data_IF_084391624300
#
_entry.id   IF_084391624300
#
_cell.length_a   1.000
_cell.length_b   1.000
_cell.length_c   1.000
_cell.angle_alpha   90.00
_cell.angle_beta   90.00
_cell.angle_gamma   90.00
#
_symmetry.space_group_name_H-M   'P 1'
#
loop_
_entity.id
_entity.type
_entity.pdbx_description
1 polymer ?
#
# COMPACT_ATOMS: atom_id res chain seq x y z
N UNK A 1 25.60 14.87 17.07
CA UNK A 1 27.13 15.29 16.95
C UNK A 1 27.75 14.15 16.66
N UNK A 2 28.42 13.92 15.37
CA UNK A 2 28.99 13.20 15.13
C UNK A 2 28.87 11.60 14.96
N UNK A 3 29.19 10.20 14.68
CA UNK A 3 28.39 9.00 15.02
C UNK A 3 28.30 8.80 16.46
N UNK A 4 27.97 9.33 17.28
CA UNK A 4 27.17 9.08 18.41
C UNK A 4 25.91 8.57 18.05
N UNK A 5 25.06 7.68 18.53
CA UNK A 5 23.83 7.03 18.52
C UNK A 5 23.44 7.52 19.67
N UNK A 6 21.86 8.19 19.96
CA UNK A 6 21.34 8.67 21.36
C UNK A 6 20.00 8.20 21.32
N UNK A 7 19.56 7.81 22.83
CA UNK A 7 17.67 6.91 22.77
C UNK A 7 16.98 7.86 22.19
N UNK A 8 15.65 7.52 21.47
CA UNK A 8 15.34 8.42 20.69
C UNK A 8 14.11 8.49 21.94
N UNK A 9 13.43 7.61 22.72
CA UNK A 9 12.27 7.58 24.19
C UNK A 9 12.86 8.21 24.99
N UNK A 10 11.99 9.14 25.51
CA UNK A 10 12.22 9.83 26.85
C UNK A 10 12.74 8.91 28.22
N UNK A 11 12.85 9.67 28.86
CA UNK A 11 13.54 8.48 30.27
C UNK A 11 11.76 8.33 30.76
N UNK A 12 11.41 9.36 30.88
CA UNK A 12 9.90 8.54 31.57
C UNK A 12 9.21 6.95 30.91
N UNK A 13 9.30 6.98 29.31
CA UNK A 13 9.00 5.78 28.69
C UNK A 13 9.69 4.70 28.96
N UNK A 14 11.54 4.81 28.96
CA UNK A 14 11.96 3.90 29.62
C UNK A 14 11.80 2.96 30.60
N UNK A 15 11.59 4.34 32.00
CA UNK A 15 11.19 3.98 33.31
C UNK A 15 9.82 3.15 33.55
N UNK A 16 8.86 3.48 32.28
CA UNK A 16 7.50 2.92 32.13
C UNK A 16 7.83 1.14 31.69
N UNK A 17 8.52 1.02 31.17
CA UNK A 17 9.21 -0.61 30.08
C UNK A 17 10.51 -1.31 30.91
N UNK A 18 10.89 -0.19 31.64
CA UNK A 18 11.98 -1.25 32.97
C UNK A 18 12.39 -0.84 33.68
N UNK A 19 12.20 -0.84 34.83
CA UNK A 19 12.49 -0.71 36.10
C UNK A 19 14.44 -0.15 36.27
N UNK A 20 15.18 -0.63 35.49
CA UNK A 20 16.79 -0.92 35.46
C UNK A 20 16.91 0.51 34.90
N UNK A 21 16.24 1.45 34.48
CA UNK A 21 16.59 2.67 33.87
C UNK A 21 16.14 3.65 34.55
N UNK A 22 14.86 3.17 35.34
CA UNK A 22 14.72 3.95 36.87
C UNK A 22 15.85 4.24 37.99
N UNK A 23 17.01 2.89 37.81
CA UNK A 23 18.01 2.93 38.61
C UNK A 23 19.04 3.55 38.38
N UNK A 24 19.53 4.12 36.70
CA UNK A 24 20.38 3.90 35.82
C UNK A 24 20.89 5.79 35.92
N UNK A 25 19.53 6.51 36.10
CA UNK A 25 19.68 7.90 36.06
C UNK A 25 19.01 8.41 37.05
N UNK A 26 19.84 9.52 37.94
CA UNK A 26 19.03 10.11 39.01
C UNK A 26 18.14 11.76 38.25
N UNK A 27 18.26 12.08 37.11
CA UNK A 27 17.54 13.13 36.32
C UNK A 27 17.50 13.11 35.32
N UNK A 28 16.69 13.72 34.38
CA UNK A 28 16.58 14.28 32.96
C UNK A 28 18.03 15.01 32.33
N UNK A 29 18.56 15.70 33.73
CA UNK A 29 19.59 16.34 32.95
C UNK A 29 20.90 15.20 32.79
N UNK A 30 21.30 14.09 33.33
CA UNK A 30 21.97 13.07 33.53
C UNK A 30 21.79 12.10 32.46
N UNK A 31 20.63 11.92 31.61
CA UNK A 31 19.92 10.97 30.74
C UNK A 31 20.27 12.03 29.32
N UNK A 32 19.90 13.31 29.72
CA UNK A 32 19.89 14.08 28.20
C UNK A 32 21.11 13.77 27.61
N UNK A 33 22.69 13.46 28.46
CA UNK A 33 23.39 13.10 27.89
C UNK A 33 24.20 11.67 27.35
N UNK A 34 23.47 10.76 27.52
CA UNK A 34 23.78 9.50 28.23
C UNK A 34 23.92 9.07 26.10
N UNK A 35 24.39 8.45 25.76
CA UNK A 35 24.62 7.65 24.41
C UNK A 35 24.13 6.13 24.59
N UNK A 36 23.88 5.62 23.57
CA UNK A 36 23.27 4.28 23.23
C UNK A 36 24.05 3.37 23.92
N UNK A 37 25.45 3.44 23.76
CA UNK A 37 26.86 2.50 24.31
C UNK A 37 26.81 2.60 25.88
N UNK A 38 26.03 4.14 26.50
CA UNK A 38 26.12 4.17 27.47
C UNK A 38 24.60 3.75 28.13
N UNK A 39 23.85 3.85 28.08
CA UNK A 39 22.78 3.23 28.21
C UNK A 39 22.54 1.87 28.16
N UNK A 40 22.83 1.11 27.23
CA UNK A 40 23.25 -0.41 27.11
C UNK A 40 24.24 -0.96 27.56
N UNK A 41 24.69 -1.65 28.07
CA UNK A 41 25.92 -2.29 28.14
C UNK A 41 25.86 -3.67 27.12
N UNK A 42 27.45 -3.97 27.00
CA UNK A 42 27.53 -5.13 25.86
C UNK A 42 26.94 -6.28 26.11
N UNK A 43 27.15 -6.74 27.37
CA UNK A 43 25.88 -7.85 27.92
C UNK A 43 24.67 -7.74 27.75
N UNK A 44 24.08 -6.76 27.85
CA UNK A 44 22.06 -5.92 27.30
C UNK A 44 22.44 -6.52 26.25
N UNK A 45 23.05 -6.50 25.10
CA UNK A 45 23.17 -6.63 23.68
C UNK A 45 23.75 -7.76 23.14
N UNK A 46 24.30 -8.51 24.34
CA UNK A 46 24.49 -9.86 23.40
C UNK A 46 23.42 -10.87 22.78
N UNK A 47 22.19 -10.70 23.67
CA UNK A 47 21.54 -11.67 23.18
C UNK A 47 20.02 -10.69 22.57
N UNK A 48 20.51 -9.46 22.68
CA UNK A 48 19.24 -8.30 21.63
C UNK A 48 19.07 -8.76 20.17
N UNK A 49 17.68 -8.82 20.15
CA UNK A 49 17.24 -8.97 18.56
C UNK A 49 17.74 -6.93 18.20
N UNK A 50 18.42 -7.23 17.20
CA UNK A 50 18.73 -6.29 16.63
C UNK A 50 17.98 -5.93 15.40
N UNK A 51 17.45 -4.90 14.80
CA UNK A 51 17.19 -4.61 13.98
C UNK A 51 17.06 -3.36 13.35
N UNK A 52 17.33 -3.19 11.96
CA UNK A 52 17.58 -1.96 11.16
C UNK A 52 16.19 -1.67 10.19
N UNK A 53 16.36 -0.65 9.96
CA UNK A 53 15.29 -0.42 8.92
C UNK A 53 16.13 1.08 7.96
N UNK A 54 16.51 0.24 6.93
CA UNK A 54 17.43 1.23 5.62
C UNK A 54 16.42 2.06 4.87
N UNK A 55 15.54 1.54 4.59
CA UNK A 55 14.90 2.13 3.50
C UNK A 55 12.69 2.39 4.03
N UNK A 56 13.28 3.57 4.24
CA UNK A 56 11.73 4.59 4.68
C UNK A 56 11.10 5.37 3.56
N UNK A 57 12.06 4.56 2.21
CA UNK A 57 10.15 5.29 1.42
C UNK A 57 9.17 4.03 0.98
N UNK A 58 8.02 4.79 0.36
CA UNK A 58 6.63 4.36 -0.08
C UNK A 58 7.63 4.05 -1.53
N UNK A 59 7.31 2.11 -1.77
CA UNK A 59 8.25 1.84 -2.84
C UNK A 59 7.20 1.28 -3.46
N UNK A 60 7.76 1.07 -5.15
CA UNK A 60 7.14 -0.44 -5.88
C UNK A 60 8.30 -0.98 -5.90
N UNK A 61 8.19 -2.66 -5.98
CA UNK A 61 9.14 -3.36 -5.89
C UNK A 61 8.62 -4.33 -7.07
N UNK A 62 9.54 -4.28 -7.99
CA UNK A 62 9.69 -5.13 -9.18
C UNK A 62 10.33 -6.52 -8.77
N UNK A 63 9.70 -7.52 -9.28
CA UNK A 63 10.18 -9.04 -9.09
C UNK A 63 11.01 -9.16 -10.82
N UNK A 64 12.33 -9.33 -10.90
CA UNK A 64 12.96 -9.12 -11.56
C UNK A 64 12.96 -10.54 -12.63
N UNK A 65 12.21 -11.57 -11.16
CA UNK A 65 12.88 -12.95 -11.53
C UNK A 65 13.80 -13.74 -10.82
N UNK A 66 13.90 -14.87 -11.09
CA UNK A 66 15.70 -15.62 -10.07
C UNK A 66 15.89 -14.98 -8.80
N UNK A 67 14.95 -14.89 -7.91
CA UNK A 67 14.67 -14.23 -6.51
C UNK A 67 15.25 -12.73 -6.71
N UNK A 68 15.46 -11.96 -7.69
CA UNK A 68 15.74 -10.57 -8.06
C UNK A 68 14.42 -9.54 -7.60
N UNK A 69 14.65 -8.39 -6.67
CA UNK A 69 14.09 -7.51 -6.84
C UNK A 69 14.50 -6.31 -6.95
N UNK A 70 14.12 -5.16 -7.56
CA UNK A 70 14.61 -3.96 -7.66
C UNK A 70 13.04 -2.79 -7.08
N UNK A 71 14.14 -2.07 -6.75
CA UNK A 71 13.08 -1.27 -5.38
C UNK A 71 13.43 0.20 -6.06
N UNK A 72 12.41 0.78 -6.11
CA UNK A 72 12.09 1.94 -7.11
C UNK A 72 11.19 2.72 -5.95
N UNK A 73 11.53 4.36 -5.28
CA UNK A 73 10.67 4.93 -4.70
C UNK A 73 9.46 5.36 -5.53
N UNK A 74 8.47 5.58 -5.27
CA UNK A 74 7.00 5.94 -5.44
C UNK A 74 7.29 7.39 -5.60
N UNK A 75 6.66 8.84 -6.52
CA UNK A 75 6.95 9.69 -6.13
C UNK A 75 6.72 10.36 -4.71
N UNK A 76 6.97 11.91 -5.24
CA UNK A 76 6.95 12.47 -3.26
C UNK A 76 5.71 12.51 -2.94
N UNK A 77 4.68 12.83 -3.67
CA UNK A 77 3.08 12.85 -2.68
C UNK A 77 2.73 11.58 -1.85
N UNK A 78 3.69 10.42 -2.58
CA UNK A 78 3.47 8.91 -2.36
C UNK A 78 4.19 8.92 -0.52
N UNK A 79 5.00 10.18 -0.69
CA UNK A 79 6.00 9.82 0.68
C UNK A 79 5.66 10.74 1.80
N UNK A 80 4.45 12.10 1.70
CA UNK A 80 4.06 12.80 2.66
C UNK A 80 3.67 12.68 3.33
N UNK A 81 2.64 11.21 3.71
CA UNK A 81 1.96 11.02 5.08
C UNK A 81 2.30 8.97 4.92
N UNK A 82 1.94 8.31 5.85
CA UNK A 82 1.34 7.25 6.06
C UNK A 82 0.82 6.08 5.37
N UNK A 83 0.66 5.47 4.11
CA UNK A 83 -0.37 4.58 3.18
C UNK A 83 -1.00 3.90 3.95
N UNK A 84 -2.17 3.84 4.08
CA UNK A 84 -2.91 2.47 4.85
C UNK A 84 -3.38 1.98 3.79
N UNK A 85 -3.94 2.54 2.78
CA UNK A 85 -4.74 2.25 1.74
C UNK A 85 -4.51 1.89 0.34
N UNK A 86 -4.16 0.91 -0.51
CA UNK A 86 -3.86 0.79 -1.96
C UNK A 86 -4.94 0.00 -2.49
N UNK A 87 -5.02 0.36 -3.74
CA UNK A 87 -6.00 -0.04 -4.80
C UNK A 87 -5.30 0.28 -6.27
N UNK A 88 -4.96 -1.04 -6.50
CA UNK A 88 -4.81 -0.51 -8.11
C UNK A 88 -5.75 -1.43 -8.93
N UNK A 89 -6.20 -0.13 -10.15
CA UNK A 89 -6.80 -0.65 -11.13
C UNK A 89 -6.16 0.14 -12.46
N UNK A 90 -7.08 -0.07 -13.84
CA UNK A 90 -6.61 1.07 -15.02
C UNK A 90 -8.02 1.83 -14.63
N UNK A 91 -7.19 3.07 -14.12
CA UNK A 91 -8.37 4.41 -13.96
C UNK A 91 -8.55 5.43 -14.96
N UNK A 92 -7.19 5.68 -16.23
CA UNK A 92 -7.90 6.38 -17.11
C UNK A 92 -7.86 5.76 -18.41
N UNK A 93 -8.01 4.01 -18.61
CA UNK A 93 -7.85 2.95 -19.71
C UNK A 93 -7.59 3.32 -20.39
N UNK A 94 -5.66 3.42 -20.17
CA UNK A 94 -4.83 3.25 -21.09
C UNK A 94 -4.35 1.97 -21.22
N UNK A 95 -4.47 0.32 -20.16
CA UNK A 95 -4.40 -1.04 -19.66
C UNK A 95 -3.42 -0.89 -19.53
N UNK A 96 -2.58 -0.11 -18.53
CA UNK A 96 -1.85 -0.38 -17.52
C UNK A 96 -2.48 -0.52 -16.35
N UNK A 97 -1.43 -0.56 -15.26
CA UNK A 97 -1.97 -0.15 -13.66
C UNK A 97 -1.44 0.84 -13.47
N UNK A 98 -2.45 1.31 -12.61
CA UNK A 98 -2.30 2.85 -11.85
C UNK A 98 -2.65 2.27 -10.71
N UNK A 99 -2.40 3.20 -9.31
CA UNK A 99 -2.63 3.29 -7.96
C UNK A 99 -3.16 3.94 -7.27
N UNK A 100 -4.25 4.20 -6.42
CA UNK A 100 -5.11 4.88 -5.50
C UNK A 100 -4.45 4.60 -4.45
N UNK A 101 -3.89 5.58 -3.82
CA UNK A 101 -3.36 5.65 -2.25
C UNK A 101 -4.15 6.52 -1.55
N UNK A 102 -4.80 6.13 -0.15
CA UNK A 102 -4.72 7.05 1.53
C UNK A 102 -4.14 6.71 2.34
N UNK A 103 -4.59 7.67 2.87
CA UNK A 103 -3.35 7.24 4.51
C UNK A 103 -3.62 8.77 5.54
N UNK A 104 -3.16 8.88 6.00
CA UNK A 104 -3.00 9.78 7.29
C UNK A 104 -2.74 8.98 8.78
N UNK A 105 -2.26 9.90 9.38
CA UNK A 105 -1.76 8.80 10.85
C UNK A 105 -2.38 10.31 12.14
N UNK A 106 -3.69 10.33 12.79
CA UNK A 106 -3.91 11.14 13.73
C UNK A 106 -4.01 10.51 15.08
N UNK A 107 -3.63 9.19 14.90
CA UNK A 107 -3.09 8.40 16.39
C UNK A 107 -1.78 8.43 17.59
N UNK A 108 -1.11 9.18 16.61
CA UNK A 108 0.31 10.29 17.47
C UNK A 108 0.21 10.33 18.44
N UNK A 109 1.20 10.47 19.18
CA UNK A 109 1.57 11.31 20.11
C UNK A 109 1.61 12.88 20.40
N UNK A 110 0.77 13.47 21.31
CA UNK A 110 0.28 15.04 20.86
C UNK A 110 1.68 15.70 20.44
N UNK A 111 3.09 15.46 21.22
CA UNK A 111 4.62 16.56 20.61
C UNK A 111 4.75 15.80 19.33
N UNK A 112 4.13 14.64 18.73
CA UNK A 112 4.77 14.44 17.21
C UNK A 112 3.61 14.91 16.22
N UNK A 113 2.65 15.20 16.77
CA UNK A 113 1.13 16.28 15.75
C UNK A 113 0.54 14.45 15.04
N UNK A 114 -0.36 15.04 14.33
CA UNK A 114 -1.02 14.34 13.33
C UNK A 114 -0.06 14.54 12.15
N UNK A 115 0.24 13.50 11.22
CA UNK A 115 0.33 13.23 9.88
C UNK A 115 -0.81 13.56 8.81
N UNK A 116 -0.89 14.40 8.19
CA UNK A 116 -2.46 15.15 6.99
C UNK A 116 -2.04 15.26 6.17
N UNK A 117 -0.73 15.03 5.64
CA UNK A 117 -0.39 15.67 4.23
C UNK A 117 -0.44 15.13 3.10
N UNK A 118 -1.61 14.29 2.98
CA UNK A 118 -2.04 13.03 1.97
C UNK A 118 -3.61 13.02 1.77
N UNK A 119 -3.90 13.50 0.72
CA UNK A 119 -5.45 14.11 0.80
C UNK A 119 -6.06 12.89 -0.19
N UNK A 120 -5.80 11.74 -0.56
CA UNK A 120 -5.94 11.07 -1.52
C UNK A 120 -5.20 11.36 -2.92
N UNK A 121 -4.40 9.98 -3.24
CA UNK A 121 -3.66 10.60 -4.52
C UNK A 121 -3.83 9.22 -5.30
N UNK A 122 -3.70 9.81 -6.89
CA UNK A 122 -4.01 9.01 -7.94
C UNK A 122 -2.55 9.14 -8.45
N UNK A 123 -1.95 7.73 -8.58
CA UNK A 123 -0.62 7.23 -9.58
C UNK A 123 -0.86 6.48 -10.83
N UNK A 124 -0.57 7.35 -12.00
CA UNK A 124 -0.80 6.50 -13.14
C UNK A 124 0.69 6.10 -13.76
N UNK A 125 0.18 4.53 -14.24
CA UNK A 125 1.73 3.84 -14.27
C UNK A 125 1.65 3.98 -16.12
N UNK A 126 3.07 3.71 -16.07
CA UNK A 126 3.14 3.53 -17.98
C UNK A 126 3.69 1.68 -18.17
N UNK A 127 3.09 0.73 -16.90
CA UNK A 127 3.08 -0.56 -17.64
C UNK A 127 4.93 -1.21 -17.52
N UNK A 128 6.54 0.04 -17.05
CA UNK A 128 6.97 -0.05 -16.86
C UNK A 128 7.78 -0.13 -15.63
N UNK A 129 6.97 0.10 -14.70
CA UNK A 129 7.16 0.62 -13.26
C UNK A 129 7.43 1.94 -12.88
N UNK A 130 7.19 2.92 -13.81
CA UNK A 130 6.95 4.18 -13.49
C UNK A 130 5.68 4.66 -13.37
N UNK A 131 5.70 6.05 -12.51
CA UNK A 131 4.28 6.11 -12.14
C UNK A 131 4.56 7.43 -11.87
N UNK A 132 3.24 8.59 -12.46
CA UNK A 132 2.99 9.88 -12.47
C UNK A 132 1.59 10.28 -11.86
N UNK A 133 2.07 11.37 -10.95
CA UNK A 133 0.78 11.65 -10.03
C UNK A 133 -0.39 12.42 -11.18
N UNK A 134 -1.80 11.96 -10.39
CA UNK A 134 -2.37 12.98 -10.71
C UNK A 134 -3.24 13.62 -9.87
N UNK A 135 -3.10 15.01 -10.26
CA UNK A 135 -3.61 15.92 -8.96
C UNK A 135 -5.57 15.64 -8.78
N UNK A 136 -5.84 15.57 -7.48
CA UNK A 136 -7.04 15.68 -6.77
C UNK A 136 -7.61 16.73 -7.72
N UNK A 137 -7.42 17.66 -8.22
CA UNK A 137 -8.39 18.49 -8.99
C UNK A 137 -8.71 17.80 -10.35
N UNK A 138 -7.55 16.91 -11.13
CA UNK A 138 -8.03 16.30 -12.52
C UNK A 138 -8.55 15.13 -11.96
N UNK A 139 -8.60 14.37 -10.74
CA UNK A 139 -8.89 12.96 -10.58
C UNK A 139 -10.14 12.77 -9.97
N UNK A 140 -10.84 13.96 -9.16
CA UNK A 140 -11.61 14.20 -8.11
C UNK A 140 -11.58 13.48 -7.07
N UNK A 141 -10.44 12.34 -6.70
CA UNK A 141 -10.21 11.67 -5.94
C UNK A 141 -9.92 12.30 -4.64
N UNK A 142 -10.57 12.44 -3.29
CA UNK A 142 -10.04 13.50 -2.47
C UNK A 142 -10.80 12.54 -1.24
N UNK A 143 -9.53 12.16 -0.08
CA UNK A 143 -9.52 11.54 0.90
C UNK A 143 -8.75 12.16 2.07
N UNK A 144 -9.03 13.84 2.70
CA UNK A 144 -7.90 14.36 3.09
C UNK A 144 -7.97 13.64 4.75
N UNK A 145 -9.03 12.99 5.79
CA UNK A 145 -8.85 12.49 6.47
C UNK A 145 -7.91 11.37 6.77
N UNK A 146 -8.29 11.14 8.20
CA UNK A 146 -7.41 10.11 8.48
C UNK A 146 -8.16 8.77 7.80
N UNK A 147 -7.50 8.66 6.83
CA UNK A 147 -8.28 7.02 6.29
C UNK A 147 -7.33 6.20 6.06
N UNK A 148 -8.25 4.49 6.89
CA UNK A 148 -7.55 3.54 7.02
C UNK A 148 -7.73 2.53 6.21
N UNK A 149 -8.47 2.65 5.05
CA UNK A 149 -9.15 1.66 4.18
C UNK A 149 -9.17 2.24 3.15
N UNK A 150 -8.86 1.17 2.24
CA UNK A 150 -9.38 2.00 0.85
C UNK A 150 -9.40 0.29 -0.44
N UNK A 151 -10.97 0.60 -0.58
CA UNK A 151 -11.35 -1.28 -1.85
C UNK A 151 -11.88 -0.43 -2.90
N UNK A 152 -12.34 -1.73 -3.37
CA UNK A 152 -12.84 -1.36 -4.89
C UNK A 152 -14.01 -2.47 -4.93
N UNK A 153 -15.12 -1.79 -5.49
CA UNK A 153 -16.50 -2.94 -5.18
C UNK A 153 -17.09 -3.02 -6.65
N UNK A 154 -17.77 -4.01 -7.39
CA UNK A 154 -17.73 -4.54 -8.28
C UNK A 154 -19.44 -4.24 -8.16
N UNK A 155 -20.17 -2.97 -9.23
CA UNK A 155 -21.39 -3.38 -9.09
C UNK A 155 -21.11 -3.95 -10.70
N UNK A 156 -23.06 -3.76 -10.69
CA UNK A 156 -23.55 -4.61 -12.61
C UNK A 156 -22.52 -3.85 -13.99
N UNK A 157 -22.40 -2.46 -13.61
CA UNK A 157 -21.58 -1.72 -14.42
C UNK A 157 -20.45 -0.75 -14.25
N UNK A 158 -20.66 -0.53 -13.26
CA UNK A 158 -19.67 0.42 -12.47
C UNK A 158 -18.28 -0.29 -11.27
N UNK A 159 -17.47 0.17 -11.02
CA UNK A 159 -16.60 0.20 -10.15
C UNK A 159 -16.52 1.59 -9.56
N UNK A 160 -16.86 0.72 -8.02
CA UNK A 160 -16.51 1.61 -7.52
C UNK A 160 -15.38 1.90 -6.09
N UNK A 161 -14.82 2.73 -5.58
CA UNK A 161 -13.75 3.04 -4.62
C UNK A 161 -14.68 3.58 -3.50
N UNK A 162 -13.78 3.04 -2.42
CA UNK A 162 -14.54 3.02 -0.85
C UNK A 162 -13.33 3.15 -0.03
N UNK A 163 -13.11 4.56 0.48
CA UNK A 163 -11.98 5.12 1.55
C UNK A 163 -12.74 5.62 3.20
N UNK A 164 -12.52 4.69 3.84
CA UNK A 164 -12.99 4.48 5.50
C UNK A 164 -11.96 5.35 5.55
N UNK A 165 -12.64 6.56 6.84
CA UNK A 165 -11.54 7.56 7.71
C UNK A 165 -12.19 7.17 9.34
N UNK A 166 -11.32 7.37 10.13
CA UNK A 166 -11.23 7.32 11.57
C UNK A 166 -12.19 8.62 11.73
N UNK A 167 -13.15 8.62 12.42
CA UNK A 167 -14.08 9.38 12.67
C UNK A 167 -14.33 10.61 11.86
N UNK A 168 -14.68 10.06 10.53
CA UNK A 168 -15.01 10.42 9.47
C UNK A 168 -16.09 10.00 8.70
N UNK A 169 -16.81 10.88 7.58
CA UNK A 169 -17.83 9.87 6.68
C UNK A 169 -16.85 9.33 5.74
N UNK A 170 -17.47 7.98 4.94
CA UNK A 170 -17.13 6.76 4.39
C UNK A 170 -17.38 7.73 2.82
N UNK A 171 -16.06 8.06 2.19
CA UNK A 171 -15.96 8.75 0.63
C UNK A 171 -16.17 7.22 -0.21
N UNK A 172 -17.18 7.71 -1.41
CA UNK A 172 -17.12 6.89 -2.03
C UNK A 172 -16.97 7.47 -3.99
N UNK A 173 -16.62 6.88 -4.37
CA UNK A 173 -16.12 7.60 -5.78
C UNK A 173 -16.13 6.51 -6.96
N UNK A 174 -16.85 7.14 -8.00
CA UNK A 174 -17.23 6.26 -9.06
C UNK A 174 -16.11 6.57 -10.34
N UNK A 175 -15.49 5.86 -11.02
CA UNK A 175 -15.11 5.78 -12.21
C UNK A 175 -15.83 6.42 -13.50
N UNK A 176 -15.73 7.65 -13.99
CA UNK A 176 -16.99 7.86 -14.88
C UNK A 176 -15.91 7.61 -16.11
N UNK A 177 -14.76 7.28 -16.14
CA UNK A 177 -13.82 7.11 -17.83
C UNK A 177 -14.62 6.15 -18.24
N UNK A 178 -13.86 5.55 -19.27
CA UNK A 178 -15.14 5.19 -21.19
C UNK A 178 -14.54 3.79 -20.68
N UNK A 179 -14.80 2.51 -19.64
CA UNK A 179 -14.85 2.24 -19.31
C UNK A 179 -15.75 0.73 -19.51
N UNK A 180 -16.83 1.52 -20.62
CA UNK A 180 -18.36 1.00 -21.52
C UNK A 180 -17.93 -0.32 -22.21
N UNK A 181 -17.04 -0.37 -22.37
CA UNK A 181 -16.42 -2.19 -23.44
C UNK A 181 -15.73 -3.11 -22.73
N UNK A 182 -15.47 -2.96 -21.06
CA UNK A 182 -14.87 -4.36 -20.22
C UNK A 182 -15.95 -4.98 -20.05
N UNK A 183 -15.63 -6.33 -19.90
CA UNK A 183 -16.56 -7.39 -19.30
C UNK A 183 -16.17 -7.40 -18.19
N UNK A 184 -16.96 -7.70 -17.01
CA UNK A 184 -16.70 -8.18 -15.82
C UNK A 184 -16.67 -9.58 -15.23
N UNK A 185 -15.18 -10.19 -15.08
CA UNK A 185 -15.20 -11.52 -14.72
C UNK A 185 -15.35 -12.00 -13.38
N UNK A 186 -15.97 -12.93 -13.16
CA UNK A 186 -16.30 -13.29 -11.39
C UNK A 186 -15.25 -14.31 -11.45
N UNK A 187 -14.20 -14.46 -10.86
CA UNK A 187 -13.80 -15.65 -10.07
C UNK A 187 -14.41 -16.76 -9.75
N UNK A 188 -14.36 -18.03 -9.66
CA UNK A 188 -14.76 -19.05 -8.78
C UNK A 188 -14.10 -18.82 -6.99
N UNK A 189 -14.53 -19.37 -6.06
CA UNK A 189 -13.89 -19.18 -5.20
C UNK A 189 -12.34 -19.93 -4.92
N UNK A 190 -12.06 -21.11 -5.66
CA UNK A 190 -11.12 -21.52 -5.06
C UNK A 190 -10.09 -20.96 -6.49
N UNK A 191 -10.30 -20.35 -7.50
CA UNK A 191 -9.19 -19.30 -8.10
C UNK A 191 -8.26 -18.39 -7.66
N UNK A 192 -7.24 -18.67 -7.18
CA UNK A 192 -5.73 -18.06 -7.06
C UNK A 192 -5.39 -16.73 -7.98
N UNK A 193 -5.51 -16.79 -8.98
CA UNK A 193 -4.83 -15.93 -10.32
C UNK A 193 -5.73 -16.33 -11.00
N UNK A 194 -5.27 -15.08 -12.45
CA UNK A 194 -5.36 -15.47 -13.60
C UNK A 194 -4.38 -14.65 -14.45
N UNK A 195 -4.03 -15.45 -15.51
CA UNK A 195 -2.98 -15.04 -16.58
C UNK A 195 -3.54 -14.33 -17.71
N UNK A 196 -3.85 -13.05 -17.92
CA UNK A 196 -4.23 -12.62 -19.31
C UNK A 196 -3.69 -12.36 -20.14
N UNK A 197 -3.85 -12.97 -21.50
CA UNK A 197 -3.24 -12.76 -22.50
C UNK A 197 -3.59 -11.57 -23.46
N UNK A 198 -3.62 -10.42 -23.77
CA UNK A 198 -3.88 -9.38 -24.80
C UNK A 198 -3.10 -9.71 -26.19
N UNK A 199 -4.25 -9.11 -27.30
CA UNK A 199 -3.99 -9.42 -28.56
C UNK A 199 -2.97 -9.60 -29.73
N UNK A 200 -2.10 -8.46 -28.53
CA UNK A 200 -0.28 -8.04 -28.91
C UNK A 200 0.40 -8.95 -28.50
N UNK A 201 0.45 -9.96 -27.75
CA UNK A 201 0.48 -11.11 -27.00
C UNK A 201 1.21 -10.30 -25.68
N UNK A 202 0.96 -9.26 -25.06
CA UNK A 202 1.85 -9.25 -23.65
C UNK A 202 1.02 -9.88 -22.59
N UNK A 203 1.24 -10.06 -21.38
CA UNK A 203 0.72 -10.86 -20.97
C UNK A 203 0.56 -10.20 -19.33
N UNK A 204 -0.18 -10.33 -18.34
CA UNK A 204 -0.66 -9.29 -17.17
C UNK A 204 -1.24 -10.37 -16.31
N UNK A 205 -0.30 -10.87 -15.14
CA UNK A 205 -0.84 -11.78 -13.70
C UNK A 205 -1.79 -10.54 -13.24
N UNK A 206 -2.88 -11.03 -12.37
CA UNK A 206 -4.15 -10.92 -11.48
C UNK A 206 -4.27 -11.70 -10.68
N UNK A 207 -4.31 -11.56 -9.21
CA UNK A 207 -4.33 -12.12 -8.17
C UNK A 207 -5.98 -11.89 -7.52
N UNK A 208 -6.59 -12.82 -7.01
CA UNK A 208 -7.68 -13.24 -6.07
C UNK A 208 -7.33 -13.40 -4.98
N UNK A 209 -7.41 -12.12 -4.36
CA UNK A 209 -6.96 -12.22 -2.48
C UNK A 209 -8.35 -12.52 -2.18
N UNK A 210 -8.28 -12.95 -1.06
CA UNK A 210 -9.30 -12.72 0.12
C UNK A 210 -8.23 -11.79 0.93
N UNK A 211 -9.26 -10.90 1.96
CA UNK A 211 -8.32 -10.04 2.78
C UNK A 211 -7.21 -9.05 2.32
N UNK A 212 -7.89 -8.39 1.56
CA UNK A 212 -6.69 -7.54 0.36
C UNK A 212 -6.43 -6.52 0.95
N UNK A 213 -6.85 -5.76 2.03
CA UNK A 213 -6.14 -4.76 2.41
C UNK A 213 -7.12 -4.56 4.35
N UNK A 214 -6.35 -3.12 5.06
CA UNK A 214 -6.63 -3.25 6.07
C UNK A 214 -7.87 -3.70 7.05
N UNK A 215 -8.13 -4.79 7.42
CA UNK A 215 -9.63 -4.62 8.03
C UNK A 215 -10.59 -4.74 6.88
N UNK A 216 -10.32 -5.03 5.72
CA UNK A 216 -11.24 -4.98 4.45
C UNK A 216 -10.88 -5.50 3.32
N UNK A 217 -11.83 -5.68 2.50
CA UNK A 217 -12.06 -6.44 1.55
C UNK A 217 -12.09 -5.71 -0.06
N UNK A 218 -11.27 -5.94 -1.09
CA UNK A 218 -12.18 -5.48 -2.65
C UNK A 218 -12.85 -6.62 -3.21
N UNK A 219 -13.43 -6.82 -3.97
CA UNK A 219 -14.12 -6.96 -5.16
C UNK A 219 -13.01 -8.53 -5.78
N UNK A 220 -13.15 -9.41 -5.65
CA UNK A 220 -12.91 -10.49 -6.66
C UNK A 220 -12.82 -10.24 -7.60
N UNK A 221 -13.77 -9.55 -8.51
CA UNK A 221 -14.44 -9.26 -9.57
C UNK A 221 -13.16 -8.40 -10.34
N UNK A 222 -13.10 -8.73 -11.56
CA UNK A 222 -12.06 -7.71 -12.43
C UNK A 222 -12.96 -7.46 -13.87
N UNK A 223 -12.31 -5.97 -14.34
CA UNK A 223 -12.68 -5.86 -15.94
C UNK A 223 -11.67 -6.65 -16.47
N UNK A 224 -12.31 -7.23 -17.61
CA UNK A 224 -11.36 -7.51 -18.32
C UNK A 224 -11.47 -6.44 -19.74
N UNK A 225 -10.19 -6.10 -20.24
CA UNK A 225 -10.26 -4.93 -21.23
C UNK A 225 -10.69 -5.71 -22.77
N UNK A 226 -10.81 -4.91 -23.61
CA UNK A 226 -11.63 -5.22 -25.01
C UNK A 226 -10.46 -6.09 -25.91
N UNK A 227 -9.42 -5.50 -25.37
CA UNK A 227 -7.71 -6.20 -26.09
C UNK A 227 -7.65 -7.65 -25.45
N UNK A 228 -7.98 -8.23 -24.21
CA UNK A 228 -7.57 -9.30 -23.63
C UNK A 228 -8.43 -10.07 -24.66
N UNK A 229 -7.02 -11.69 -25.18
CA UNK A 229 -8.14 -12.81 -26.10
C UNK A 229 -8.37 -13.65 -25.16
N UNK A 230 -7.68 -13.95 -24.29
CA UNK A 230 -8.24 -15.15 -23.46
C UNK A 230 -7.41 -14.91 -22.11
N UNK A 231 -7.71 -15.83 -20.94
CA UNK A 231 -7.32 -15.91 -19.67
C UNK A 231 -7.14 -17.25 -19.17
N UNK A 232 -6.06 -17.42 -18.55
CA UNK A 232 -5.86 -18.75 -17.83
C UNK A 232 -5.47 -18.87 -16.37
N UNK A 233 -6.82 -19.00 -16.01
CA UNK A 233 -6.99 -19.20 -14.54
C UNK A 233 -6.46 -20.39 -14.24
N UNK A 234 -5.75 -19.77 -12.55
CA UNK A 234 -5.25 -20.93 -11.82
C UNK A 234 -6.05 -21.43 -10.64
N UNK A 235 -6.23 -22.32 -9.99
CA UNK A 235 -7.33 -22.86 -8.66
C UNK A 235 -5.88 -23.08 -7.34
N UNK A 236 -6.30 -22.75 -6.67
CA UNK A 236 -5.67 -23.04 -5.09
C UNK A 236 -5.20 -24.76 -5.16
N UNK A 237 -5.53 -26.01 -6.21
CA UNK A 237 -5.48 -26.82 -6.12
C UNK A 237 -4.05 -27.00 -7.51
N UNK A 238 -3.42 -26.19 -7.91
CA UNK A 238 -2.93 -26.08 -9.01
C UNK A 238 -2.97 -26.35 -10.70
N UNK A 239 -4.57 -26.57 -10.55
CA UNK A 239 -5.74 -26.80 -11.75
C UNK A 239 -5.71 -25.69 -12.46
N UNK A 240 -5.56 -25.38 -14.15
CA UNK A 240 -5.79 -24.08 -15.20
C UNK A 240 -6.53 -24.40 -15.89
N UNK A 241 -7.36 -23.87 -15.93
CA UNK A 241 -8.56 -23.58 -17.07
C UNK A 241 -8.77 -22.33 -17.85
N UNK A 242 -8.89 -22.36 -18.81
CA UNK A 242 -8.87 -21.36 -20.12
C UNK A 242 -9.90 -20.67 -20.13
N UNK A 243 -10.03 -19.53 -20.13
CA UNK A 243 -11.43 -18.66 -20.51
C UNK A 243 -10.72 -17.17 -21.72
N UNK A 244 -12.28 -17.78 -22.60
CA UNK A 244 -11.59 -16.69 -23.79
C UNK A 244 -13.08 -15.62 -23.61
N UNK A 245 -12.45 -14.63 -23.85
CA UNK A 245 -13.30 -13.38 -24.83
C UNK A 245 -13.83 -13.40 -25.49
N UNK A 246 -14.81 -13.90 -26.08
CA UNK A 246 -15.31 -13.31 -27.38
C UNK A 246 -15.64 -11.75 -27.30
N UNK A 247 -14.69 -11.11 -28.28
CA UNK A 247 -15.17 -9.94 -28.51
C UNK A 247 -17.11 -9.59 -29.12
N UNK A 248 -17.51 -9.19 -27.54
CA UNK A 248 -19.31 -8.85 -27.96
C UNK A 248 -19.20 -7.81 -28.98
N UNK A 249 -20.49 -8.29 -29.93
CA UNK A 249 -20.57 -7.38 -31.19
C UNK A 249 -20.87 -6.38 -30.40
#
# INVERSE_FOLDING_TARGET
EGKKLFPVHFWDELNSQSPKFRQQFSSYKQYSKTTMDALLSPDDLKEALRLEANYMASAFVENLGNSKFRISSLPTLAQVAPVNGIVTDDIDGDGNLDILLVGNDYGNEVFVGRMDALTGLVLLGDGKGQFREMPSSRSGFKVPGDAKALIKIASSNEMLYMASQNLDSLKVFKNDGNLLKTVLFSPERTDVSAELIFTDGKKQKVEFYYGSGFLSQSTRKIRIPPNVKEAVIADSQGKSRKVTFNKGI
#
